data_IF_006620414469
#
_entry.id   IF_006620414469
#
_cell.length_a   1.000
_cell.length_b   1.000
_cell.length_c   1.000
_cell.angle_alpha   90.00
_cell.angle_beta   90.00
_cell.angle_gamma   90.00
#
_symmetry.space_group_name_H-M   'P 1'
#
loop_
_entity.id
_entity.type
_entity.pdbx_description
1 polymer ?
#
# COMPACT_ATOMS: atom_id res chain seq x y z
N UNK A 1 -21.32 16.15 -5.37
CA UNK A 1 -21.67 14.73 -4.88
C UNK A 1 -23.16 14.41 -4.82
N UNK A 2 -23.97 13.82 -6.06
CA UNK A 2 -25.35 13.51 -5.70
C UNK A 2 -25.68 13.26 -4.05
N UNK A 3 -25.43 12.63 -3.94
CA UNK A 3 -25.53 12.21 -2.39
C UNK A 3 -25.53 13.41 -1.37
N UNK A 4 -24.94 14.74 -1.43
CA UNK A 4 -24.90 15.37 -0.29
C UNK A 4 -26.11 16.82 -0.97
N UNK A 5 -26.37 16.35 -2.24
CA UNK A 5 -27.58 17.39 -3.06
C UNK A 5 -29.11 17.57 -2.30
N UNK A 6 -29.10 15.61 -2.52
CA UNK A 6 -30.01 14.79 -2.55
C UNK A 6 -30.41 14.65 -0.47
N UNK A 7 -29.77 15.20 0.31
CA UNK A 7 -29.27 15.48 2.04
C UNK A 7 -29.53 13.72 2.37
N UNK A 8 -28.97 12.57 1.38
CA UNK A 8 -28.78 11.64 2.14
C UNK A 8 -27.57 11.36 2.87
N UNK A 9 -26.48 11.88 3.01
CA UNK A 9 -25.23 12.27 3.49
C UNK A 9 -24.88 13.86 4.04
N UNK A 10 -24.34 14.08 5.30
CA UNK A 10 -24.35 15.33 5.69
C UNK A 10 -22.59 15.85 5.00
N UNK A 11 -22.23 14.89 4.68
CA UNK A 11 -21.05 15.42 3.80
C UNK A 11 -19.82 15.77 4.64
N UNK A 12 -19.73 14.84 5.53
CA UNK A 12 -18.76 14.40 6.91
C UNK A 12 -18.42 12.91 6.69
N UNK A 13 -17.27 13.06 6.67
CA UNK A 13 -16.34 11.28 7.11
C UNK A 13 -15.84 11.04 8.49
N UNK A 14 -16.41 9.88 8.62
CA UNK A 14 -16.47 9.97 10.57
C UNK A 14 -15.44 8.97 10.23
N UNK A 15 -14.17 9.43 10.63
CA UNK A 15 -12.71 8.45 10.71
C UNK A 15 -13.00 7.63 12.55
N UNK A 16 -13.51 8.01 13.41
CA UNK A 16 -14.00 7.55 14.22
C UNK A 16 -15.39 7.12 14.63
N UNK A 17 -15.75 5.93 15.03
CA UNK A 17 -17.25 5.40 15.17
C UNK A 17 -17.19 4.97 17.01
N UNK A 18 -17.65 6.36 17.43
CA UNK A 18 -17.83 6.42 18.62
C UNK A 18 -18.93 5.20 19.84
N UNK A 19 -20.10 4.57 19.29
CA UNK A 19 -20.48 3.31 19.49
C UNK A 19 -19.76 2.60 19.65
N UNK A 20 -18.90 2.10 18.60
CA UNK A 20 -18.33 0.76 18.47
C UNK A 20 -16.59 1.46 19.45
N UNK A 21 -16.50 1.79 19.70
CA UNK A 21 -15.26 2.80 20.27
C UNK A 21 -13.77 2.09 18.94
N UNK A 22 -14.41 2.62 17.70
CA UNK A 22 -13.24 1.85 16.52
C UNK A 22 -12.84 2.91 16.07
N UNK A 23 -11.25 2.86 15.34
CA UNK A 23 -11.13 4.15 14.66
C UNK A 23 -9.74 3.03 13.51
N UNK A 24 -9.71 4.10 12.40
CA UNK A 24 -9.04 3.30 11.44
C UNK A 24 -7.30 3.14 12.16
N UNK A 25 -7.23 1.29 11.90
CA UNK A 25 -5.64 1.98 11.90
C UNK A 25 -4.50 2.94 11.95
N UNK A 26 -4.36 2.67 10.44
CA UNK A 26 -3.57 3.91 10.16
C UNK A 26 -3.99 5.43 10.65
N UNK A 27 -4.86 5.71 11.57
CA UNK A 27 -4.81 6.79 12.77
C UNK A 27 -4.39 6.50 13.90
N UNK A 28 -3.58 5.75 14.13
CA UNK A 28 -3.29 4.99 15.19
C UNK A 28 -1.79 6.19 15.80
N UNK A 29 -0.66 6.64 14.80
CA UNK A 29 0.21 7.58 15.42
C UNK A 29 -0.60 8.70 15.90
N UNK A 30 -1.77 9.31 15.72
CA UNK A 30 -2.89 10.76 15.86
C UNK A 30 -3.37 10.26 17.37
N UNK A 31 -3.77 8.70 17.65
CA UNK A 31 -4.21 8.61 18.80
C UNK A 31 -3.18 8.81 20.43
N UNK A 32 -2.18 8.38 19.05
CA UNK A 32 -0.94 8.19 20.50
C UNK A 32 -0.40 9.70 20.46
N UNK A 33 -0.38 10.50 19.76
CA UNK A 33 0.41 11.49 19.97
C UNK A 33 -0.96 12.54 21.01
N UNK A 34 -2.45 12.04 20.71
CA UNK A 34 -3.14 12.40 21.57
C UNK A 34 -3.16 12.19 22.98
N UNK A 35 -3.23 10.99 23.21
CA UNK A 35 -2.34 10.47 24.54
C UNK A 35 -1.42 10.97 25.03
N UNK A 36 -0.25 11.38 24.58
CA UNK A 36 0.90 12.03 25.13
C UNK A 36 0.65 13.55 25.85
N UNK A 37 -0.20 14.03 24.95
CA UNK A 37 -0.54 15.81 24.90
C UNK A 37 -1.21 15.88 25.92
N UNK A 38 -2.13 14.61 26.61
CA UNK A 38 -3.17 15.02 27.57
C UNK A 38 -2.68 14.03 28.62
N UNK A 39 -1.41 13.52 28.85
CA UNK A 39 -0.66 12.60 29.64
C UNK A 39 -1.64 11.27 29.61
N UNK A 40 -2.55 10.84 28.91
CA UNK A 40 -3.14 9.65 29.37
C UNK A 40 -2.05 8.44 29.02
N UNK A 41 -2.57 7.26 30.05
CA UNK A 41 -1.81 5.55 29.50
C UNK A 41 -2.42 5.24 29.23
N UNK A 42 -2.01 4.50 27.87
CA UNK A 42 -2.74 3.58 26.61
C UNK A 42 -1.41 2.24 27.01
N UNK A 43 -2.16 1.50 26.42
CA UNK A 43 -1.94 0.06 25.90
C UNK A 43 -2.02 -0.51 24.89
N UNK A 44 -1.13 -1.07 23.78
CA UNK A 44 -1.11 -2.30 22.86
C UNK A 44 -1.84 -3.11 23.07
N UNK A 45 -2.89 -4.28 22.55
CA UNK A 45 -3.17 -5.29 22.66
C UNK A 45 -2.70 -5.70 21.50
N UNK A 46 -1.96 -6.68 21.15
CA UNK A 46 -1.65 -7.30 19.90
C UNK A 46 -2.40 -7.88 19.21
N UNK A 47 -2.66 -7.57 17.70
CA UNK A 47 -4.17 -8.90 17.39
C UNK A 47 -3.34 -9.47 16.07
N UNK A 48 -3.46 -10.68 16.15
CA UNK A 48 -3.17 -11.09 14.41
C UNK A 48 -3.73 -10.92 13.40
N UNK A 49 -5.01 -10.45 13.25
CA UNK A 49 -5.25 -9.68 12.41
C UNK A 49 -4.97 -8.38 11.85
N UNK A 50 -4.46 -7.55 12.89
CA UNK A 50 -4.36 -6.05 12.53
C UNK A 50 -2.88 -5.66 12.44
N UNK A 51 -1.74 -6.46 12.74
CA UNK A 51 -0.89 -5.52 12.87
C UNK A 51 -0.42 -4.45 13.53
N UNK A 52 0.65 -3.74 13.96
CA UNK A 52 1.06 -2.75 14.39
C UNK A 52 1.40 -2.14 13.41
N UNK A 53 0.72 -0.43 12.88
CA UNK A 53 0.99 0.57 11.70
C UNK A 53 2.59 0.42 11.72
N UNK A 54 3.38 0.67 13.11
CA UNK A 54 5.13 1.50 13.02
C UNK A 54 5.70 -0.03 12.93
N UNK A 55 5.31 -1.49 12.57
CA UNK A 55 5.74 -2.13 12.93
C UNK A 55 6.86 -2.54 11.82
N UNK A 56 8.38 -2.38 12.12
CA UNK A 56 9.31 -1.96 10.40
C UNK A 56 9.57 -3.58 10.06
N UNK A 57 10.14 -3.84 9.00
CA UNK A 57 10.66 -5.23 8.93
C UNK A 57 12.50 -4.65 8.62
N UNK A 58 12.86 -5.36 9.92
CA UNK A 58 14.69 -4.72 9.51
C UNK A 58 15.25 -5.73 8.93
N UNK A 59 14.55 -6.51 8.00
CA UNK A 59 15.42 -7.64 7.22
C UNK A 59 15.35 -7.09 5.79
N UNK A 60 14.74 -5.53 5.34
CA UNK A 60 14.48 -5.52 4.20
C UNK A 60 15.78 -4.07 4.17
N UNK A 61 16.67 -4.35 3.88
CA UNK A 61 18.12 -3.23 3.47
C UNK A 61 17.72 -2.15 1.47
N UNK A 62 18.02 -1.34 1.74
CA UNK A 62 17.98 -0.16 0.18
C UNK A 62 18.94 -1.05 -1.16
N UNK A 63 19.99 -1.92 -0.66
CA UNK A 63 20.98 -2.33 -1.66
C UNK A 63 20.33 -4.08 -2.08
N UNK A 64 19.62 -4.78 -1.18
CA UNK A 64 18.91 -5.65 -1.01
C UNK A 64 17.50 -5.44 -2.36
N UNK A 65 16.93 -4.56 -1.65
CA UNK A 65 15.66 -4.10 -2.78
C UNK A 65 15.82 -3.62 -4.25
N UNK A 66 17.05 -2.57 -4.43
CA UNK A 66 18.29 -2.41 -5.96
C UNK A 66 18.33 -3.72 -6.44
N UNK A 67 18.80 -4.39 -5.68
CA UNK A 67 19.36 -5.86 -6.19
C UNK A 67 18.43 -6.64 -7.05
N UNK A 68 16.98 -6.77 -5.74
CA UNK A 68 15.92 -7.39 -6.37
C UNK A 68 15.17 -6.84 -7.73
N UNK A 69 15.39 -5.12 -7.24
CA UNK A 69 14.26 -4.84 -8.84
C UNK A 69 14.89 -4.94 -9.44
N UNK A 70 16.32 -4.91 -9.83
CA UNK A 70 17.29 -5.14 -11.06
C UNK A 70 17.31 -6.47 -11.39
N UNK A 71 17.06 -7.32 -10.92
CA UNK A 71 17.25 -9.01 -11.22
C UNK A 71 15.35 -9.29 -11.31
N UNK A 72 14.34 -8.58 -11.40
CA UNK A 72 12.91 -8.75 -11.60
C UNK A 72 12.44 -8.68 -12.46
N UNK A 73 13.37 -7.16 -13.35
CA UNK A 73 12.77 -6.80 -14.49
C UNK A 73 13.78 -6.30 -15.09
N UNK A 74 13.19 -6.26 -16.85
CA UNK A 74 14.19 -6.12 -17.66
C UNK A 74 14.97 -4.23 -17.93
N UNK A 75 14.13 -3.44 -17.17
CA UNK A 75 14.41 -2.31 -17.22
C UNK A 75 15.16 -1.61 -15.47
N UNK A 76 16.38 -1.10 -15.81
CA UNK A 76 16.93 -0.63 -14.91
C UNK A 76 15.94 0.30 -13.74
N UNK A 77 15.92 0.43 -12.52
CA UNK A 77 15.02 0.76 -11.56
C UNK A 77 16.17 2.18 -11.25
N UNK A 78 15.48 3.77 -11.20
CA UNK A 78 15.56 4.62 -10.97
C UNK A 78 15.90 5.40 -9.18
N UNK A 79 16.68 5.59 -8.82
CA UNK A 79 16.51 6.01 -7.49
C UNK A 79 15.96 6.10 -6.37
N UNK A 80 14.99 6.70 -6.78
CA UNK A 80 14.02 7.23 -6.56
C UNK A 80 12.79 6.34 -6.48
N UNK A 81 12.45 5.80 -7.48
CA UNK A 81 11.97 4.01 -7.68
C UNK A 81 12.19 3.14 -6.24
N UNK A 82 13.83 2.89 -6.35
CA UNK A 82 14.19 1.83 -5.27
C UNK A 82 13.78 2.53 -3.27
N UNK A 83 13.74 3.79 -3.69
CA UNK A 83 13.27 4.46 -2.51
C UNK A 83 12.56 3.96 -2.25
N UNK A 84 11.62 4.22 -3.04
CA UNK A 84 9.89 3.68 -2.57
C UNK A 84 9.12 2.90 -2.74
N UNK A 85 10.34 1.98 -3.15
CA UNK A 85 10.01 0.69 -3.06
C UNK A 85 10.23 0.05 -1.78
N UNK A 86 11.42 0.32 -1.29
CA UNK A 86 12.07 0.30 -0.17
C UNK A 86 11.20 0.99 1.39
N UNK A 87 10.89 1.76 0.98
CA UNK A 87 10.16 2.24 2.39
C UNK A 87 8.68 1.43 2.19
N UNK A 88 7.99 0.98 1.28
CA UNK A 88 7.41 0.36 0.78
C UNK A 88 7.30 -1.14 1.68
N UNK A 89 8.49 -1.62 1.11
CA UNK A 89 8.29 -2.57 1.72
C UNK A 89 8.80 -3.39 3.55
N UNK A 90 9.26 -2.11 3.60
CA UNK A 90 10.22 -1.63 5.54
C UNK A 90 9.05 -1.50 6.31
N UNK A 91 8.27 -0.70 5.59
CA UNK A 91 6.95 -0.19 6.68
C UNK A 91 5.54 -0.66 6.02
N UNK A 92 4.67 -1.23 7.06
CA UNK A 92 3.67 -1.95 6.38
C UNK A 92 2.70 -1.21 5.76
N UNK A 93 2.42 -0.08 6.30
CA UNK A 93 1.46 0.70 5.52
C UNK A 93 2.29 2.43 5.06
N UNK A 94 1.88 2.58 3.73
CA UNK A 94 2.90 4.00 3.31
C UNK A 94 1.60 4.67 2.48
N UNK A 95 1.83 5.87 2.52
CA UNK A 95 1.31 6.46 1.30
C UNK A 95 2.40 7.39 -0.06
N UNK A 96 2.74 6.77 -0.98
CA UNK A 96 3.35 7.14 -2.18
C UNK A 96 3.26 7.90 -2.85
N UNK A 97 3.48 9.58 -3.05
CA UNK A 97 3.00 10.51 -3.39
C UNK A 97 4.07 10.35 -5.08
N UNK A 98 3.59 10.20 -6.32
CA UNK A 98 4.63 9.91 -7.52
C UNK A 98 3.77 10.77 -8.56
N UNK A 99 4.76 11.18 -9.55
CA UNK A 99 4.01 12.01 -10.57
C UNK A 99 3.68 11.55 -11.87
N UNK A 100 3.07 11.65 -12.42
CA UNK A 100 2.80 11.15 -13.58
C UNK A 100 3.70 10.81 -14.37
N UNK A 101 3.85 9.67 -15.07
CA UNK A 101 5.02 8.91 -15.75
C UNK A 101 6.48 8.56 -15.32
N UNK A 102 6.02 8.53 -13.82
CA UNK A 102 7.78 8.23 -12.93
C UNK A 102 8.03 6.98 -12.76
N UNK A 103 7.38 6.19 -13.41
CA UNK A 103 7.17 4.82 -13.42
C UNK A 103 6.63 3.82 -12.47
N UNK A 104 5.16 4.53 -11.69
CA UNK A 104 4.63 3.77 -10.83
C UNK A 104 4.17 2.48 -10.69
N UNK A 105 3.85 1.80 -12.12
CA UNK A 105 3.77 0.43 -12.37
C UNK A 105 4.95 -0.55 -11.79
N UNK A 106 6.11 0.48 -12.43
CA UNK A 106 7.54 -0.82 -11.98
C UNK A 106 7.84 -0.83 -10.49
N UNK A 107 7.48 0.11 -9.37
CA UNK A 107 7.28 0.07 -8.19
C UNK A 107 6.37 -0.96 -7.68
N UNK A 108 4.87 -0.57 -7.99
CA UNK A 108 4.41 -1.68 -7.56
C UNK A 108 4.32 -2.92 -8.11
N UNK A 109 4.81 -3.04 -9.34
CA UNK A 109 5.29 -4.68 -10.42
C UNK A 109 6.07 -5.13 -9.24
N UNK A 110 7.02 -4.75 -8.26
CA UNK A 110 8.29 -5.27 -7.70
C UNK A 110 7.60 -5.28 -6.01
N UNK A 111 6.75 -4.39 -5.49
CA UNK A 111 6.22 -4.80 -3.90
C UNK A 111 5.16 -6.01 -4.25
N UNK A 112 4.41 -5.94 -5.73
CA UNK A 112 3.70 -7.57 -5.91
C UNK A 112 4.38 -9.14 -5.52
N UNK A 113 5.25 -8.61 -7.10
CA UNK A 113 6.44 -10.06 -7.50
C UNK A 113 7.25 -10.03 -5.72
N UNK A 114 7.56 -9.08 -5.06
CA UNK A 114 8.15 -9.72 -2.93
C UNK A 114 7.32 -10.49 -2.31
N UNK A 115 6.14 -10.28 -2.59
CA UNK A 115 4.82 -10.78 -1.66
C UNK A 115 4.31 -11.95 -2.38
N UNK A 116 4.30 -12.07 -3.76
CA UNK A 116 4.34 -13.27 -4.43
C UNK A 116 5.31 -14.27 -4.43
N UNK A 117 6.13 -14.12 -4.06
CA UNK A 117 7.41 -14.82 -3.78
C UNK A 117 7.44 -15.65 -2.20
N UNK A 118 6.65 -14.61 -1.48
CA UNK A 118 6.36 -15.38 -0.07
C UNK A 118 4.79 -15.82 -0.15
N UNK A 119 4.17 -15.91 -1.29
CA UNK A 119 3.04 -16.83 -1.40
C UNK A 119 2.02 -16.40 -0.17
N UNK A 120 1.97 -14.76 -0.79
CA UNK A 120 1.12 -14.00 -0.19
C UNK A 120 0.35 -13.36 -1.51
N UNK A 121 -1.82 -13.92 -1.00
CA UNK A 121 -2.30 -12.80 -1.95
C UNK A 121 -2.05 -11.59 -2.23
N UNK A 122 -2.41 -10.86 -3.28
CA UNK A 122 -2.58 -9.49 -3.06
C UNK A 122 -3.44 -8.91 -4.21
N UNK A 123 -4.13 -7.83 -3.70
CA UNK A 123 -5.15 -7.30 -4.41
C UNK A 123 -5.15 -5.84 -4.81
N UNK A 124 -4.64 -5.26 -6.48
CA UNK A 124 -4.66 -4.07 -6.79
C UNK A 124 -5.40 -3.99 -6.52
N UNK A 125 -6.26 -2.74 -6.52
CA UNK A 125 -7.38 -1.63 -6.63
C UNK A 125 -6.94 -0.42 -7.56
N UNK A 126 -7.49 -0.15 -8.45
CA UNK A 126 -7.47 1.33 -9.83
C UNK A 126 -9.06 1.14 -10.08
N UNK A 127 -8.95 3.39 -10.65
CA UNK A 127 -10.24 3.69 -10.67
C UNK A 127 -10.63 3.11 -11.52
N UNK A 128 -10.16 2.56 -13.06
CA UNK A 128 -10.32 2.41 -14.48
C UNK A 128 -10.41 0.82 -14.40
N UNK A 129 -10.97 0.18 -15.57
CA UNK A 129 -10.74 -1.09 -16.64
C UNK A 129 -9.57 -0.85 -17.00
N UNK A 130 -9.41 -0.01 -17.64
CA UNK A 130 -8.08 0.96 -18.64
C UNK A 130 -6.70 0.88 -17.93
N UNK A 131 -6.75 1.30 -16.79
CA UNK A 131 -5.70 0.87 -16.07
C UNK A 131 -5.78 -0.51 -15.28
N UNK A 132 -6.32 -1.92 -15.29
CA UNK A 132 -6.21 -2.86 -15.10
C UNK A 132 -5.74 -3.09 -16.33
N UNK A 133 -6.14 -3.24 -17.72
CA UNK A 133 -5.01 -3.64 -18.66
C UNK A 133 -4.16 -2.91 -18.78
N UNK A 134 -3.82 -1.76 -18.19
CA UNK A 134 -2.64 -1.26 -18.39
C UNK A 134 -1.29 -2.14 -17.58
N UNK A 135 -1.95 -2.37 -16.40
CA UNK A 135 -1.07 -2.63 -15.52
C UNK A 135 -0.61 -4.20 -15.63
N UNK A 136 -1.61 -5.06 -16.03
CA UNK A 136 -1.53 -6.11 -16.55
C UNK A 136 -0.34 -6.50 -17.83
N UNK A 137 -0.67 -5.44 -19.02
CA UNK A 137 0.45 -5.23 -19.86
C UNK A 137 1.87 -4.94 -19.31
N UNK A 138 1.59 -4.42 -18.36
CA UNK A 138 2.83 -3.59 -18.03
C UNK A 138 3.48 -4.50 -17.47
N UNK A 139 3.33 -5.82 -16.54
CA UNK A 139 3.63 -6.35 -15.45
C UNK A 139 4.25 -7.78 -16.52
N UNK A 140 3.76 -7.66 -17.92
CA UNK A 140 3.95 -8.72 -18.44
C UNK A 140 5.41 -8.12 -19.44
N UNK A 141 5.54 -6.68 -20.18
CA UNK A 141 6.30 -6.14 -20.38
C UNK A 141 8.17 -6.48 -19.65
N UNK A 142 7.48 -6.21 -18.20
CA UNK A 142 8.27 -6.22 -17.14
C UNK A 142 9.36 -7.62 -16.83
N UNK A 143 8.46 -8.79 -17.60
CA UNK A 143 9.51 -9.85 -18.01
C UNK A 143 8.85 -11.31 -17.15
N UNK A 144 7.48 -10.22 -16.28
CA UNK A 144 6.06 -11.75 -15.77
C UNK A 144 5.83 -12.60 -16.71
N UNK A 145 5.18 -13.74 -15.95
CA UNK A 145 4.47 -14.70 -16.53
C UNK A 145 3.10 -14.46 -16.03
N UNK A 146 2.36 -13.27 -16.16
CA UNK A 146 1.22 -12.57 -15.46
C UNK A 146 -0.17 -14.03 -15.90
N UNK A 147 -0.35 -14.88 -16.68
CA UNK A 147 -1.21 -15.32 -17.19
C UNK A 147 -1.55 -16.12 -16.36
N UNK A 148 -0.21 -16.61 -15.44
CA UNK A 148 -0.24 -17.65 -14.28
C UNK A 148 -0.28 -17.29 -12.89
N UNK A 149 -0.24 -16.20 -12.57
CA UNK A 149 -0.28 -15.40 -11.03
C UNK A 149 -1.41 -14.44 -10.90
N UNK A 150 -2.03 -13.74 -12.49
CA UNK A 150 -2.70 -12.32 -12.02
C UNK A 150 -3.97 -12.88 -12.91
N UNK A 151 -4.73 -12.79 -11.97
CA UNK A 151 -6.55 -12.43 -12.60
C UNK A 151 -7.22 -11.11 -12.71
N UNK A 152 -7.81 -10.60 -13.42
CA UNK A 152 -8.35 -9.39 -13.78
C UNK A 152 -9.95 -9.73 -13.26
N UNK A 153 -9.80 -8.90 -12.45
CA UNK A 153 -11.78 -8.07 -11.77
C UNK A 153 -11.94 -7.26 -11.84
N UNK A 154 -13.26 -7.20 -13.57
CA UNK A 154 -14.25 -6.02 -13.75
C UNK A 154 -15.65 -5.82 -12.74
N UNK A 155 -15.81 -4.90 -12.31
CA UNK A 155 -17.07 -4.33 -11.81
C UNK A 155 -18.22 -4.34 -13.09
#
# INVERSE_FOLDING_TARGET
>A
MPSYKNKYWDGRIRLFNPQKGEIYVGLLDRVVQFCNDHEYTYQFVNNEYYGLPFEINEFISLEGVKDYMTAISKYKPRDYQIDGVYDALKHNRRLIISPTASGKSLMIYSIVRYFVEQKKNILIVVPTTSLVEQMYKDFSDYGWNVGSFCHKIYA
#
